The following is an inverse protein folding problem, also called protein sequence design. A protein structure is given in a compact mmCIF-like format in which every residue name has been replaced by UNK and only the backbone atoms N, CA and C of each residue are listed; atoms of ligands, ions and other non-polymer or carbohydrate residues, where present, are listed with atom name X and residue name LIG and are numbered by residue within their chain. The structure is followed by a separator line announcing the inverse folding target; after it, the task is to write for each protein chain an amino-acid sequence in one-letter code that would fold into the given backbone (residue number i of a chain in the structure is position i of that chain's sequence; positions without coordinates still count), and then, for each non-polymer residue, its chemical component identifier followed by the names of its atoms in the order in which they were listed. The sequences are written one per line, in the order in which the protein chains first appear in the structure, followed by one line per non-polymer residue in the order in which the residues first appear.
data_IF_026565809474
#
_entry.id   IF_026565809474
#
_cell.length_a   1.000
_cell.length_b   1.000
_cell.length_c   1.000
_cell.angle_alpha   90.00
_cell.angle_beta   90.00
_cell.angle_gamma   90.00
#
_symmetry.space_group_name_H-M   'P 1'
#
loop_
_entity.id
_entity.type
_entity.pdbx_description
1 polymer ?
#
# COMPACT_ATOMS: atom_id res chain seq x y z
N UNK A 1 17.21 -16.59 -2.35
CA UNK A 1 16.82 -15.17 -2.29
C UNK A 1 17.93 -14.57 -3.05
N UNK A 2 17.69 -13.21 -4.25
CA UNK A 2 19.21 -12.88 -4.37
C UNK A 2 18.62 -11.91 -4.12
N UNK A 3 20.04 -11.05 -3.33
CA UNK A 3 19.91 -9.30 -2.95
C UNK A 3 20.68 -8.67 -3.91
N UNK A 4 20.44 -7.61 -4.39
CA UNK A 4 21.81 -6.89 -4.94
C UNK A 4 21.66 -5.47 -3.86
N UNK A 5 23.12 -5.37 -3.59
CA UNK A 5 23.72 -3.83 -2.19
C UNK A 5 23.68 -2.71 -3.43
N UNK A 6 23.42 -1.61 -2.78
CA UNK A 6 23.70 -0.51 -2.64
C UNK A 6 24.93 0.04 -2.00
N UNK A 7 25.48 0.79 -3.28
CA UNK A 7 26.84 2.07 -2.40
C UNK A 7 25.88 2.89 -1.44
N UNK A 8 25.94 2.58 -0.46
CA UNK A 8 25.76 4.08 0.42
C UNK A 8 26.27 5.27 0.84
N UNK A 9 28.04 5.39 -0.03
CA UNK A 9 28.68 5.95 0.28
C UNK A 9 29.02 7.22 -0.61
N UNK A 10 27.66 7.75 -0.39
CA UNK A 10 27.53 9.30 -1.25
C UNK A 10 26.57 10.29 -0.44
N UNK A 11 26.98 11.73 0.49
CA UNK A 11 26.04 12.49 0.45
C UNK A 11 25.64 13.43 -0.52
N UNK A 12 24.46 13.05 -0.89
CA UNK A 12 23.29 13.96 -1.81
C UNK A 12 23.58 14.98 -1.46
N UNK A 13 23.36 16.28 -2.45
CA UNK A 13 22.35 17.44 -2.12
C UNK A 13 21.15 17.28 -1.53
N UNK A 14 20.63 17.85 -0.80
CA UNK A 14 18.85 17.92 -0.67
C UNK A 14 18.25 18.23 -2.01
N UNK A 15 17.52 17.12 -1.74
CA UNK A 15 16.52 16.72 -3.20
C UNK A 15 15.20 16.90 -3.10
N UNK A 16 13.79 16.62 -3.67
CA UNK A 16 12.58 16.77 -3.70
C UNK A 16 12.35 15.61 -2.68
N UNK A 17 13.17 14.47 -2.81
CA UNK A 17 13.14 13.35 -1.80
C UNK A 17 13.55 13.23 -0.40
N UNK A 18 14.01 14.24 0.26
CA UNK A 18 14.70 14.19 1.15
C UNK A 18 14.42 13.62 2.22
N UNK A 19 13.24 13.35 2.64
CA UNK A 19 12.31 12.23 3.03
C UNK A 19 12.19 11.11 2.92
N UNK A 20 13.15 10.71 1.73
CA UNK A 20 13.34 9.24 1.53
C UNK A 20 15.36 9.16 1.28
N UNK A 21 15.54 7.45 2.43
CA UNK A 21 16.58 7.32 2.82
C UNK A 21 17.05 6.78 1.48
N UNK A 22 18.00 6.69 0.74
CA UNK A 22 18.76 6.08 -0.15
C UNK A 22 18.88 4.58 -0.15
N UNK A 23 18.11 3.57 -1.26
CA UNK A 23 18.02 2.44 -0.58
C UNK A 23 19.27 1.82 -0.31
N UNK A 24 19.55 1.18 0.43
CA UNK A 24 21.00 0.21 0.45
C UNK A 24 20.89 -0.93 -0.08
N UNK A 25 19.75 -1.78 -0.04
CA UNK A 25 19.26 -2.65 -0.73
C UNK A 25 18.33 -2.56 -2.32
N UNK A 26 18.64 -2.33 -3.14
CA UNK A 26 18.62 -1.72 -4.84
C UNK A 26 17.06 -2.44 -4.97
N UNK A 27 17.79 -4.31 -5.18
CA UNK A 27 16.76 -4.88 -5.71
C UNK A 27 16.74 -6.13 -4.68
N UNK A 28 15.87 -7.18 -4.30
CA UNK A 28 15.75 -8.10 -4.68
C UNK A 28 14.95 -9.36 -5.14
N UNK A 29 15.50 -10.66 -5.87
CA UNK A 29 14.92 -11.59 -6.06
C UNK A 29 14.12 -12.90 -5.60
N UNK A 30 12.89 -13.16 -5.35
CA UNK A 30 12.37 -14.56 -4.57
C UNK A 30 11.36 -14.85 -5.46
N UNK A 31 11.35 -16.64 -5.53
CA UNK A 31 10.44 -17.44 -5.68
C UNK A 31 9.00 -17.68 -5.29
N UNK A 32 8.06 -17.50 -5.99
CA UNK A 32 6.47 -17.61 -5.52
C UNK A 32 6.39 -19.20 -5.35
N UNK A 33 6.32 -19.71 -4.07
CA UNK A 33 5.84 -20.83 -3.74
C UNK A 33 4.62 -21.25 -3.57
N UNK A 34 3.79 -22.34 -4.80
CA UNK A 34 2.51 -22.47 -4.69
C UNK A 34 2.82 -23.98 -4.83
N UNK A 35 1.71 -24.47 -3.79
CA UNK A 35 1.34 -25.86 -3.82
C UNK A 35 0.02 -25.99 -4.76
N UNK A 36 -0.21 -26.40 -5.88
CA UNK A 36 -1.76 -26.72 -6.54
C UNK A 36 -2.49 -27.63 -5.43
N UNK A 37 -3.58 -27.27 -5.03
CA UNK A 37 -4.21 -28.21 -4.27
C UNK A 37 -5.01 -29.19 -4.83
N UNK A 38 -4.21 -30.62 -5.01
CA UNK A 38 -4.74 -31.71 -5.81
C UNK A 38 -3.77 -31.99 -6.86
N UNK A 39 -2.61 -31.43 -7.34
CA UNK A 39 -1.83 -31.83 -8.17
C UNK A 39 -0.46 -32.44 -7.60
N UNK A 40 0.26 -33.56 -7.98
CA UNK A 40 1.37 -33.65 -7.77
C UNK A 40 2.30 -32.56 -8.75
N UNK A 41 3.27 -31.94 -8.28
CA UNK A 41 4.52 -31.63 -9.22
C UNK A 41 4.24 -30.95 -10.26
N UNK A 42 3.67 -29.84 -10.74
CA UNK A 42 3.74 -29.14 -11.59
C UNK A 42 4.82 -27.66 -10.50
N UNK A 43 5.63 -27.54 -10.70
CA UNK A 43 6.98 -26.67 -10.47
C UNK A 43 6.63 -25.00 -11.41
N UNK A 44 5.47 -24.31 -11.16
CA UNK A 44 6.05 -23.26 -11.32
C UNK A 44 7.05 -22.51 -11.08
N UNK A 45 7.67 -21.65 -12.25
CA UNK A 45 8.84 -21.09 -12.23
C UNK A 45 8.71 -19.65 -12.01
N UNK A 46 7.91 -19.55 -11.04
CA UNK A 46 7.10 -18.36 -10.78
C UNK A 46 8.34 -17.48 -10.06
N UNK A 47 8.97 -16.37 -10.65
CA UNK A 47 9.91 -15.16 -9.45
C UNK A 47 9.38 -14.02 -9.46
N UNK A 48 9.56 -13.36 -8.70
CA UNK A 48 9.71 -11.94 -8.42
C UNK A 48 10.66 -10.90 -7.89
N UNK A 49 10.77 -10.07 -9.11
CA UNK A 49 12.48 -9.36 -8.94
C UNK A 49 11.43 -7.97 -8.47
N UNK A 50 11.64 -7.38 -7.21
CA UNK A 50 11.13 -6.23 -6.67
C UNK A 50 12.42 -5.23 -6.23
N UNK A 51 12.32 -3.90 -7.43
CA UNK A 51 13.05 -2.90 -7.26
C UNK A 51 12.52 -1.67 -6.35
N UNK A 52 13.78 -1.10 -5.56
CA UNK A 52 13.28 0.58 -4.77
C UNK A 52 14.12 1.22 -5.15
N UNK A 53 13.19 2.34 -5.64
CA UNK A 53 13.63 3.36 -6.28
C UNK A 53 14.63 3.65 -7.50
N UNK A 54 14.36 2.73 -8.29
CA UNK A 54 15.04 2.39 -9.46
C UNK A 54 15.73 3.79 -10.07
N UNK A 55 14.94 4.61 -10.55
CA UNK A 55 15.30 5.76 -10.94
C UNK A 55 16.25 6.57 -10.26
N UNK A 56 16.58 6.19 -9.04
CA UNK A 56 17.70 6.84 -7.93
C UNK A 56 19.06 6.31 -8.43
N UNK A 57 19.41 5.08 -9.30
CA UNK A 57 20.49 3.77 -9.20
C UNK A 57 20.39 3.49 -9.97
N UNK A 58 19.76 2.66 -11.39
CA UNK A 58 19.69 2.12 -12.14
C UNK A 58 20.38 3.22 -13.87
N UNK A 59 21.14 2.44 -14.34
CA UNK A 59 21.70 3.19 -15.75
C UNK A 59 20.04 3.14 -16.23
N UNK A 60 20.55 4.37 -17.30
CA UNK A 60 20.17 4.14 -18.36
C UNK A 60 19.10 3.16 -19.07
N UNK A 61 19.75 2.56 -19.70
CA UNK A 61 19.41 1.43 -20.63
C UNK A 61 19.05 0.35 -19.92
N UNK A 62 18.95 0.07 -18.39
CA UNK A 62 18.45 -0.85 -17.93
C UNK A 62 16.81 -0.31 -17.29
N UNK A 63 17.05 1.29 -16.85
CA UNK A 63 15.48 1.59 -16.72
C UNK A 63 14.55 1.44 -18.59
N UNK A 64 14.61 1.92 -19.00
CA UNK A 64 14.31 1.54 -20.35
C UNK A 64 13.72 0.37 -20.40
N UNK A 65 14.82 -0.58 -20.07
CA UNK A 65 14.32 -2.35 -20.64
C UNK A 65 12.97 -2.74 -19.66
N UNK A 66 13.66 -2.09 -18.10
CA UNK A 66 12.48 -2.23 -17.23
C UNK A 66 10.86 -1.50 -17.85
N UNK A 67 10.81 -0.35 -18.07
CA UNK A 67 9.87 0.65 -19.01
C UNK A 67 9.02 0.21 -19.95
N UNK A 68 9.89 -0.33 -20.77
CA UNK A 68 9.20 -1.36 -21.69
C UNK A 68 8.58 -2.79 -21.33
N UNK A 69 9.24 -3.54 -20.39
CA UNK A 69 8.50 -5.18 -19.60
C UNK A 69 7.29 -4.35 -19.15
N UNK A 70 7.32 -3.22 -18.19
CA UNK A 70 6.21 -2.82 -17.98
C UNK A 70 4.59 -2.32 -19.00
N UNK A 71 5.22 -1.50 -20.19
CA UNK A 71 4.23 -1.17 -20.91
C UNK A 71 3.62 -2.53 -21.49
N UNK A 72 4.76 -3.89 -22.10
CA UNK A 72 4.07 -4.28 -22.33
C UNK A 72 3.18 -5.13 -21.84
N UNK A 73 3.75 -5.58 -20.47
CA UNK A 73 2.34 -5.93 -19.68
C UNK A 73 0.97 -5.37 -19.54
N UNK A 74 1.44 -4.10 -19.53
CA UNK A 74 0.53 -3.12 -19.37
C UNK A 74 -0.48 -2.99 -21.35
N UNK A 75 -0.04 -3.30 -21.98
CA UNK A 75 -0.85 -3.78 -22.97
C UNK A 75 -1.65 -4.81 -23.15
N UNK A 76 -1.11 -5.85 -22.61
CA UNK A 76 -1.57 -7.47 -22.49
C UNK A 76 -2.63 -6.76 -21.58
N UNK A 77 -3.14 -6.19 -20.35
CA UNK A 77 -3.97 -6.38 -19.62
C UNK A 77 -5.06 -4.97 -19.54
N UNK A 78 -5.04 -4.16 -20.61
CA UNK A 78 -5.72 -2.73 -20.69
C UNK A 78 -5.75 -3.07 -22.01
N UNK A 79 -7.18 -2.18 -22.44
CA UNK A 79 -6.98 -1.93 -24.14
C UNK A 79 -5.87 -0.90 -24.42
N UNK A 80 -5.80 0.65 -23.66
CA UNK A 80 -4.78 1.39 -23.91
C UNK A 80 -3.69 1.27 -22.58
N UNK A 81 -2.67 1.99 -22.94
CA UNK A 81 -1.99 2.25 -21.81
C UNK A 81 -2.32 3.60 -20.67
N UNK A 82 -1.76 3.69 -19.87
CA UNK A 82 -2.28 5.20 -19.27
C UNK A 82 -0.97 5.89 -19.05
N UNK A 83 -0.73 7.42 -19.21
CA UNK A 83 -0.04 8.42 -19.70
C UNK A 83 0.58 8.86 -18.59
N UNK A 84 0.35 8.27 -17.11
CA UNK A 84 1.25 8.59 -16.63
C UNK A 84 2.07 7.80 -15.40
N UNK A 85 2.67 8.20 -14.74
CA UNK A 85 3.44 7.06 -13.32
C UNK A 85 4.85 6.08 -14.23
N UNK A 86 4.49 5.16 -13.92
CA UNK A 86 5.71 4.44 -14.16
C UNK A 86 6.09 3.67 -16.18
N UNK A 87 4.57 4.30 -16.75
CA UNK A 87 4.66 4.19 -17.98
C UNK A 87 5.41 5.55 -18.75
N UNK A 88 5.55 6.89 -17.97
CA UNK A 88 6.33 7.69 -18.89
C UNK A 88 7.20 7.69 -19.47
N UNK A 89 8.33 6.61 -19.04
CA UNK A 89 9.72 6.83 -19.25
C UNK A 89 10.46 7.74 -18.54
N UNK A 90 10.18 8.58 -17.77
CA UNK A 90 10.76 9.73 -16.82
C UNK A 90 11.16 9.02 -15.83
N UNK A 91 12.77 9.30 -15.55
CA UNK A 91 13.45 8.60 -14.77
C UNK A 91 12.99 9.47 -13.37
N UNK A 92 12.41 10.50 -13.55
CA UNK A 92 12.11 10.76 -11.85
C UNK A 92 10.95 10.15 -11.25
N UNK A 93 9.92 9.76 -12.39
CA UNK A 93 8.63 9.17 -12.09
C UNK A 93 8.91 8.50 -11.59
N UNK A 94 10.57 7.38 -11.75
CA UNK A 94 10.90 6.02 -10.96
C UNK A 94 12.02 6.57 -9.70
N UNK A 95 12.03 7.48 -9.45
CA UNK A 95 12.62 7.79 -7.94
C UNK A 95 12.06 7.60 -6.89
N UNK A 96 10.69 7.48 -6.95
CA UNK A 96 10.06 7.47 -5.96
C UNK A 96 8.99 6.28 -5.44
N UNK A 97 9.87 5.49 -6.41
CA UNK A 97 8.82 4.31 -6.78
C UNK A 97 9.41 2.88 -6.47
N UNK A 98 8.27 1.79 -6.17
CA UNK A 98 8.74 0.26 -5.79
C UNK A 98 8.32 -0.42 -6.50
N UNK A 99 8.93 -0.93 -7.16
CA UNK A 99 8.28 -1.81 -8.79
C UNK A 99 8.37 -3.23 -8.43
N UNK A 100 7.97 -3.92 -8.52
CA UNK A 100 7.66 -5.59 -8.47
C UNK A 100 7.08 -5.83 -9.42
N UNK A 101 8.13 -6.87 -10.46
CA UNK A 101 7.53 -7.90 -11.79
C UNK A 101 7.60 -9.13 -11.15
N UNK A 102 7.09 -9.82 -11.77
CA UNK A 102 6.57 -11.35 -11.70
C UNK A 102 7.08 -11.61 -12.97
N UNK A 103 7.81 -12.72 -13.02
CA UNK A 103 8.05 -13.95 -14.25
C UNK A 103 8.04 -14.98 -14.29
N UNK A 104 7.13 -15.72 -15.24
CA UNK A 104 7.59 -17.10 -15.63
C UNK A 104 8.49 -17.50 -16.65
N UNK A 105 8.72 -18.28 -16.23
CA UNK A 105 10.15 -18.13 -17.38
C UNK A 105 10.62 -17.28 -17.88
N UNK A 106 11.42 -16.56 -16.78
CA UNK A 106 11.82 -15.00 -17.59
C UNK A 106 10.91 -14.32 -18.56
N UNK A 107 9.84 -14.53 -18.90
CA UNK A 107 8.90 -14.02 -19.45
C UNK A 107 8.25 -12.77 -18.46
N UNK A 108 8.12 -11.43 -18.29
CA UNK A 108 7.79 -10.21 -17.50
C UNK A 108 6.11 -11.01 -17.57
N UNK A 109 5.41 -11.01 -16.70
CA UNK A 109 3.94 -11.44 -16.69
C UNK A 109 2.87 -10.51 -15.63
N UNK A 110 3.37 -9.91 -14.76
CA UNK A 110 2.79 -9.06 -13.97
C UNK A 110 3.37 -8.30 -13.05
N UNK A 111 2.83 -7.25 -12.55
CA UNK A 111 3.56 -5.93 -11.95
C UNK A 111 2.82 -5.52 -10.85
N UNK A 112 3.65 -4.74 -9.67
CA UNK A 112 3.15 -3.83 -9.07
C UNK A 112 3.69 -2.15 -8.81
N UNK A 113 3.30 -1.10 -8.83
CA UNK A 113 4.43 0.02 -9.08
C UNK A 113 3.34 0.99 -7.38
N UNK A 114 4.23 0.71 -6.71
CA UNK A 114 3.60 1.57 -5.68
C UNK A 114 4.92 2.80 -5.83
N UNK A 115 4.38 4.07 -4.50
CA UNK A 115 5.10 5.30 -4.91
C UNK A 115 4.74 5.40 -3.76
N UNK A 116 6.19 5.96 -3.11
CA UNK A 116 6.68 6.90 -1.87
C UNK A 116 5.78 8.43 -2.27
N UNK A 117 5.11 8.67 -1.15
CA UNK A 117 4.62 10.06 -1.19
C UNK A 117 5.39 11.02 -0.04
N UNK A 118 4.96 12.46 -0.24
CA UNK A 118 5.65 13.22 0.62
C UNK A 118 5.25 12.79 2.42
N UNK A 119 5.54 13.32 3.31
CA UNK A 119 4.81 13.31 4.79
C UNK A 119 3.92 13.96 5.10
N UNK A 120 2.91 14.05 6.06
CA UNK A 120 2.34 14.96 6.02
C UNK A 120 2.38 16.29 6.22
N UNK A 121 2.35 17.42 6.16
CA UNK A 121 2.50 18.66 5.98
C UNK A 121 2.21 18.89 7.47
N UNK A 122 3.53 19.37 8.21
CA UNK A 122 3.41 19.74 9.43
C UNK A 122 1.85 21.21 9.82
N UNK A 123 1.94 21.34 8.46
CA UNK A 123 0.84 22.79 8.38
C UNK A 123 -1.09 22.33 8.45
N UNK A 124 -0.77 21.20 7.59
CA UNK A 124 -1.85 20.68 7.70
C UNK A 124 -2.32 19.84 8.96
N UNK A 125 -1.41 19.35 9.39
CA UNK A 125 -1.46 18.61 10.58
C UNK A 125 -1.53 19.46 11.96
N UNK A 126 -1.34 20.95 12.24
CA UNK A 126 -1.46 21.62 13.33
C UNK A 126 -2.72 22.31 12.79
N UNK A 127 -3.48 22.59 11.95
CA UNK A 127 -4.82 22.77 11.32
C UNK A 127 -6.04 21.74 12.44
N UNK A 128 -5.61 20.74 11.58
CA UNK A 128 -6.43 19.60 12.28
C UNK A 128 -6.46 19.11 14.20
N UNK A 129 -5.00 19.75 14.12
CA UNK A 129 -5.26 18.75 15.93
C UNK A 129 -6.00 20.04 16.62
N UNK A 130 -5.78 21.14 16.65
CA UNK A 130 -6.89 22.10 17.44
C UNK A 130 -8.30 21.03 16.87
N UNK A 131 -8.88 21.29 15.96
CA UNK A 131 -10.19 21.06 16.21
C UNK A 131 -10.20 19.62 16.76
N UNK A 132 -9.56 18.52 16.87
CA UNK A 132 -9.59 16.87 17.60
C UNK A 132 -9.42 17.47 19.13
N UNK A 133 -8.85 18.59 19.76
CA UNK A 133 -8.47 18.50 21.06
C UNK A 133 -9.78 19.09 21.52
N UNK A 134 -11.05 19.91 21.02
CA UNK A 134 -11.89 20.54 20.97
C UNK A 134 -13.26 18.87 21.48
N UNK A 135 -13.13 17.85 20.58
CA UNK A 135 -14.07 17.03 20.04
C UNK A 135 -13.55 16.10 20.99
N UNK A 136 -13.16 15.25 20.94
CA UNK A 136 -13.10 13.81 21.75
C UNK A 136 -11.91 13.23 22.24
N UNK A 137 -11.74 13.42 23.52
CA UNK A 137 -10.43 12.65 23.94
C UNK A 137 -9.84 11.14 23.71
N UNK A 138 -10.54 10.43 23.16
CA UNK A 138 -10.57 8.89 22.88
C UNK A 138 -9.61 9.12 21.41
N UNK A 139 -10.25 9.72 20.99
CA UNK A 139 -9.77 10.13 19.47
C UNK A 139 -8.32 11.15 19.67
N UNK A 140 -8.86 12.19 20.02
CA UNK A 140 -6.70 13.08 20.70
C UNK A 140 -5.91 12.20 21.13
N UNK A 141 -6.38 11.41 21.79
CA UNK A 141 -5.53 9.82 22.38
C UNK A 141 -4.71 9.10 21.45
N UNK A 142 -5.94 8.63 20.56
CA UNK A 142 -5.75 7.69 19.47
C UNK A 142 -4.50 8.66 18.01
N UNK A 143 -4.64 9.74 18.27
CA UNK A 143 -3.96 10.84 17.54
C UNK A 143 -2.62 10.76 18.07
N UNK A 144 -2.04 11.03 19.24
CA UNK A 144 -1.41 11.31 19.90
C UNK A 144 -0.35 9.77 19.82
N UNK A 145 -0.73 8.69 19.94
CA UNK A 145 -0.28 7.46 19.19
C UNK A 145 0.17 7.44 18.09
N UNK A 146 -0.45 7.80 17.14
CA UNK A 146 0.02 8.03 15.64
C UNK A 146 0.66 8.63 16.02
N UNK A 147 1.05 10.07 15.89
CA UNK A 147 2.34 11.18 15.88
C UNK A 147 3.35 10.53 16.61
N UNK A 148 3.65 10.29 17.57
CA UNK A 148 4.76 10.13 18.60
C UNK A 148 5.29 8.61 18.92
N UNK A 149 4.21 7.35 18.77
CA UNK A 149 4.39 5.88 19.03
C UNK A 149 4.59 5.52 17.84
N UNK A 150 3.70 6.02 16.92
CA UNK A 150 3.75 4.67 15.61
C UNK A 150 4.58 5.97 14.51
N UNK A 151 4.45 7.23 15.01
CA UNK A 151 5.48 8.30 13.77
C UNK A 151 4.69 8.03 12.66
N UNK A 152 3.79 8.17 12.33
CA UNK A 152 3.17 8.02 11.21
C UNK A 152 2.61 9.08 10.68
N UNK A 153 2.99 10.51 11.07
CA UNK A 153 3.07 11.78 10.50
C UNK A 153 4.58 12.27 9.91
N UNK A 154 5.24 11.20 10.10
CA UNK A 154 6.45 11.52 10.24
C UNK A 154 7.07 10.04 8.81
N UNK A 155 7.85 11.06 7.97
CA UNK A 155 8.38 9.69 6.57
C UNK A 155 7.23 9.54 5.49
N UNK A 156 7.55 8.85 4.91
CA UNK A 156 6.61 8.65 3.63
C UNK A 156 5.73 8.11 4.18
N UNK A 157 4.53 8.35 2.85
CA UNK A 157 3.35 7.34 2.81
C UNK A 157 3.33 6.64 1.51
N UNK A 158 2.91 5.31 2.05
CA UNK A 158 2.83 4.39 0.72
C UNK A 158 1.97 4.67 0.03
N UNK A 159 1.92 5.10 -0.94
CA UNK A 159 0.50 4.90 -2.09
C UNK A 159 0.58 3.59 -2.90
N UNK A 160 -0.72 2.89 -2.59
CA UNK A 160 -0.72 1.44 -3.61
C UNK A 160 -1.11 1.95 -5.05
N UNK A 161 0.07 1.67 -5.70
CA UNK A 161 -0.06 2.21 -7.15
C UNK A 161 -0.74 1.08 -7.97
N UNK A 162 -0.70 1.03 -9.35
CA UNK A 162 -0.84 0.01 -10.39
C UNK A 162 -0.70 -1.04 -10.05
N UNK A 163 -1.36 -2.12 -10.35
CA UNK A 163 -1.07 -3.94 -10.22
C UNK A 163 -1.64 -4.31 -11.34
N UNK A 164 -0.64 -4.77 -12.28
CA UNK A 164 -1.47 -5.34 -13.68
C UNK A 164 -0.85 -6.66 -13.72
N UNK A 165 -1.63 -7.58 -14.40
CA UNK A 165 -1.13 -9.04 -14.76
C UNK A 165 -1.27 -9.25 -15.85
N UNK A 166 -1.04 -10.36 -17.18
CA UNK A 166 -1.55 -10.45 -18.81
C UNK A 166 -2.57 -11.27 -18.22
N UNK A 167 -3.84 -11.18 -19.49
CA UNK A 167 -5.03 -11.53 -19.41
C UNK A 167 -4.85 -13.15 -18.94
N UNK A 168 -3.74 -14.05 -19.56
CA UNK A 168 -3.48 -15.08 -19.84
C UNK A 168 -3.32 -16.26 -18.16
N UNK A 169 -2.35 -14.81 -17.52
CA UNK A 169 -1.89 -15.19 -16.22
C UNK A 169 -2.69 -14.52 -14.82
N UNK A 170 -3.84 -14.27 -15.25
CA UNK A 170 -5.27 -14.24 -14.11
C UNK A 170 -5.24 -15.26 -13.55
N UNK A 171 -5.92 -15.27 -12.19
CA UNK A 171 -6.47 -16.17 -11.40
C UNK A 171 -5.18 -17.28 -10.92
N UNK A 172 -4.29 -17.06 -11.49
CA UNK A 172 -2.68 -17.38 -10.56
C UNK A 172 -2.34 -17.51 -9.64
N UNK A 173 -3.41 -16.57 -8.96
CA UNK A 173 -2.65 -15.92 -7.46
C UNK A 173 -1.72 -14.90 -7.20
N UNK A 174 -0.75 -14.54 -8.11
CA UNK A 174 0.49 -13.70 -8.79
C UNK A 174 0.68 -12.28 -7.57
N UNK A 175 -0.94 -11.71 -8.19
CA UNK A 175 -1.08 -10.17 -7.49
C UNK A 175 -0.73 -10.12 -6.36
N UNK A 176 -1.35 -11.35 -4.97
CA UNK A 176 -1.25 -11.70 -3.78
C UNK A 176 0.69 -11.34 -3.25
N UNK A 177 1.05 -11.82 -4.39
CA UNK A 177 2.77 -12.38 -4.25
C UNK A 177 3.54 -10.97 -4.40
N UNK A 178 3.13 -10.56 -5.74
CA UNK A 178 3.80 -9.21 -5.91
C UNK A 178 3.69 -8.37 -4.88
N UNK A 179 2.18 -8.17 -4.74
CA UNK A 179 2.25 -7.37 -3.55
C UNK A 179 2.85 -7.61 -2.28
N UNK A 180 2.85 -8.12 -1.67
CA UNK A 180 3.27 -8.70 0.08
C UNK A 180 4.63 -8.22 -0.59
N UNK A 181 5.41 -8.71 -1.47
CA UNK A 181 6.46 -8.90 -1.58
C UNK A 181 6.77 -7.23 -2.02
N UNK A 182 6.40 -5.93 -2.84
CA UNK A 182 6.55 -5.01 -2.66
C UNK A 182 6.94 -4.15 -1.67
N UNK A 183 5.89 -5.00 -0.63
CA UNK A 183 6.06 -4.12 0.41
C UNK A 183 7.44 -4.24 1.57
N UNK A 184 8.44 -5.28 1.17
CA UNK A 184 9.37 -5.58 1.71
C UNK A 184 10.54 -4.80 2.31
N UNK A 185 10.83 -4.37 0.44
CA UNK A 185 11.85 -2.89 0.80
C UNK A 185 11.41 -1.82 1.35
N UNK A 186 10.18 -0.77 1.43
CA UNK A 186 10.35 0.31 2.57
C UNK A 186 10.34 -0.06 3.82
N UNK A 187 10.16 -1.54 4.21
CA UNK A 187 10.29 -1.77 5.64
C UNK A 187 11.96 -1.71 5.85
N UNK A 188 12.94 -2.35 4.94
CA UNK A 188 14.21 -2.48 5.10
C UNK A 188 14.87 -1.20 4.50
N UNK A 189 14.76 -0.86 3.44
CA UNK A 189 15.08 0.31 3.15
C UNK A 189 14.98 1.96 4.02
N UNK A 190 13.43 2.08 4.04
CA UNK A 190 13.00 3.44 4.75
C UNK A 190 13.18 3.21 6.56
N UNK A 191 13.86 2.19 6.93
CA UNK A 191 13.90 1.34 8.50
C UNK A 191 13.28 1.72 9.22
N UNK A 192 11.82 1.46 8.81
CA UNK A 192 10.86 1.50 9.63
C UNK A 192 9.51 0.34 9.17
N UNK A 193 8.55 0.18 10.59
CA UNK A 193 7.63 -0.68 10.42
C UNK A 193 6.67 -0.24 10.30
N UNK A 194 6.11 0.82 10.30
CA UNK A 194 4.67 2.07 10.44
C UNK A 194 4.34 2.45 9.15
N UNK A 195 3.92 2.56 8.42
CA UNK A 195 3.70 3.48 7.27
C UNK A 195 1.80 3.43 7.37
N UNK A 196 1.53 5.04 6.96
CA UNK A 196 0.60 5.47 6.02
C UNK A 196 0.19 4.90 4.79
N UNK A 197 -0.54 3.84 4.78
CA UNK A 197 -1.03 3.62 3.69
C UNK A 197 -2.18 4.27 2.52
N UNK A 198 -2.07 4.56 1.54
CA UNK A 198 -3.27 5.42 0.47
C UNK A 198 -3.19 4.27 -0.56
N UNK A 199 -4.60 4.72 -1.21
CA UNK A 199 -4.91 3.69 -2.20
C UNK A 199 -6.04 4.35 -3.31
N UNK A 200 -6.10 4.24 -4.32
CA UNK A 200 -7.47 4.96 -5.16
C UNK A 200 -7.80 3.81 -6.17
N UNK A 201 -8.66 3.82 -6.28
CA UNK A 201 -9.15 2.73 -7.39
C UNK A 201 -10.72 2.90 -7.59
N UNK A 202 -11.22 2.39 -9.02
CA UNK A 202 -12.25 2.25 -9.47
C UNK A 202 -12.37 0.49 -9.31
N UNK A 203 -11.50 -0.04 -8.87
CA UNK A 203 -11.19 -1.48 -8.89
C UNK A 203 -12.19 -2.38 -7.81
N UNK A 204 -13.05 -2.90 -7.18
CA UNK A 204 -13.42 -4.27 -5.98
C UNK A 204 -12.24 -4.66 -6.07
N UNK A 205 -11.32 -5.10 -6.91
CA UNK A 205 -10.59 -5.93 -6.52
C UNK A 205 -9.19 -5.62 -5.74
N UNK A 206 -9.13 -4.11 -6.13
CA UNK A 206 -8.13 -3.11 -5.00
C UNK A 206 -8.66 -2.92 -3.83
N UNK A 207 -9.81 -2.55 -3.85
CA UNK A 207 -10.39 -2.02 -2.68
C UNK A 207 -10.57 -2.75 -1.95
N UNK A 208 -10.95 -4.44 -2.33
CA UNK A 208 -11.29 -5.41 -1.10
C UNK A 208 -9.73 -6.09 -0.65
N UNK A 209 -8.88 -5.97 -1.52
CA UNK A 209 -7.43 -6.03 -1.35
C UNK A 209 -6.77 -5.00 0.06
N UNK A 210 -7.43 -4.05 -0.32
CA UNK A 210 -6.88 -2.90 1.09
C UNK A 210 -7.40 -3.22 2.45
N UNK A 211 -9.05 -3.77 2.06
CA UNK A 211 -9.73 -3.78 3.11
C UNK A 211 -9.61 -4.87 4.06
N UNK A 212 -9.07 -5.93 2.91
CA UNK A 212 -8.52 -7.64 3.41
C UNK A 212 -7.19 -7.51 4.32
N UNK A 213 -6.40 -6.52 3.90
CA UNK A 213 -4.63 -6.60 4.05
C UNK A 213 -4.21 -5.86 5.04
N UNK A 214 -4.61 -4.22 5.35
CA UNK A 214 -4.26 -3.59 5.52
C UNK A 214 -4.71 -2.91 7.31
N UNK A 215 -4.22 -2.96 7.71
CA UNK A 215 -4.42 -2.49 9.76
C UNK A 215 -5.32 -0.87 9.75
N UNK A 216 -6.79 -1.00 9.80
CA UNK A 216 -7.54 -0.05 10.28
C UNK A 216 -7.80 1.31 8.53
N UNK A 217 -8.02 -0.11 8.14
CA UNK A 217 -8.81 0.32 6.34
C UNK A 217 -9.68 0.86 6.51
N UNK A 218 -9.96 2.63 5.43
CA UNK A 218 -11.47 2.95 5.75
C UNK A 218 -11.02 4.11 4.89
N UNK A 219 -12.44 4.14 3.38
CA UNK A 219 -13.26 3.02 3.65
C UNK A 219 -13.14 1.91 3.56
N UNK A 220 -14.15 0.96 4.23
CA UNK A 220 -13.70 -0.52 4.16
C UNK A 220 -15.16 -1.26 4.03
N UNK A 221 -15.79 -1.91 3.36
CA UNK A 221 -16.46 -2.57 3.47
C UNK A 221 -17.05 -3.92 4.53
N UNK A 222 -16.06 -4.06 5.28
CA UNK A 222 -15.69 -4.64 6.52
C UNK A 222 -17.01 -4.24 7.86
N UNK A 223 -18.17 -3.26 7.03
CA UNK A 223 -18.65 -2.09 7.83
C UNK A 223 -19.76 -3.26 9.46
N UNK A 224 -19.54 -4.09 8.94
CA UNK A 224 -20.61 -5.58 9.64
C UNK A 224 -20.11 -5.70 11.21
N UNK A 225 -18.80 -5.68 11.30
CA UNK A 225 -18.28 -5.93 12.36
C UNK A 225 -17.56 -4.64 13.34
N UNK A 226 -18.32 -4.29 14.23
CA UNK A 226 -18.10 -3.83 15.65
C UNK A 226 -16.50 -2.59 15.71
N UNK A 227 -16.86 -1.95 14.85
CA UNK A 227 -15.40 -0.95 14.86
C UNK A 227 -14.58 -0.22 13.90
N UNK A 228 -14.44 -1.29 12.77
CA UNK A 228 -13.57 -1.42 11.68
C UNK A 228 -14.18 0.04 10.72
N UNK A 229 -15.64 0.17 11.02
CA UNK A 229 -16.02 1.09 9.93
C UNK A 229 -15.77 2.97 10.19
N UNK A 230 -14.88 3.60 10.96
CA UNK A 230 -15.51 4.79 11.30
C UNK A 230 -14.19 5.17 10.60
N UNK A 231 -14.40 6.91 10.45
CA UNK A 231 -13.04 7.79 9.62
C UNK A 231 -12.60 7.92 11.08
N UNK A 232 -11.13 7.83 11.15
CA UNK A 232 -10.38 8.64 12.10
C UNK A 232 -10.12 9.71 11.77
N UNK A 233 -9.44 10.51 12.53
CA UNK A 233 -9.07 12.32 11.82
C UNK A 233 -7.92 11.76 11.16
N UNK A 234 -6.47 10.63 11.60
CA UNK A 234 -5.43 10.35 10.48
C UNK A 234 -5.57 9.96 8.98
N UNK A 235 -7.12 9.28 8.56
CA UNK A 235 -8.15 8.97 7.57
C UNK A 235 -8.25 10.19 6.93
N UNK A 236 -8.44 11.19 7.39
CA UNK A 236 -8.95 12.20 6.89
C UNK A 236 -8.11 13.25 6.64
N UNK A 237 -7.17 13.93 7.41
CA UNK A 237 -5.74 14.31 7.37
C UNK A 237 -5.15 13.70 6.25
N UNK A 238 -4.95 12.54 6.29
CA UNK A 238 -3.68 11.77 5.44
C UNK A 238 -4.57 12.14 3.69
N UNK A 239 -6.02 11.47 3.83
CA UNK A 239 -6.51 11.89 2.48
C UNK A 239 -6.15 13.33 1.62
N UNK A 240 -7.02 13.96 2.72
CA UNK A 240 -6.70 15.96 2.20
C UNK A 240 -5.19 16.16 1.59
N UNK A 241 -4.41 15.81 2.64
CA UNK A 241 -3.21 15.67 2.25
C UNK A 241 -2.67 15.32 0.69
N UNK A 242 -2.65 14.28 0.35
CA UNK A 242 -2.14 13.70 -0.70
C UNK A 242 -3.07 13.57 -2.05
N UNK A 243 -4.59 13.84 -1.81
CA UNK A 243 -5.16 14.79 -2.61
C UNK A 243 -5.43 15.98 -2.89
N UNK A 244 -4.69 16.73 -2.32
CA UNK A 244 -4.31 18.33 -2.53
C UNK A 244 -2.80 18.28 -3.24
N UNK A 245 -1.76 17.32 -2.55
CA UNK A 245 -0.26 17.35 -3.02
C UNK A 245 0.27 16.40 -4.08
N UNK A 246 -0.56 15.32 -4.22
CA UNK A 246 -0.05 14.00 -5.34
C UNK A 246 -0.28 13.57 -6.10
N UNK A 247 -2.20 14.14 -6.84
CA UNK A 247 -2.70 13.89 -7.60
C UNK A 247 -2.16 13.16 -8.94
N UNK A 248 -1.24 13.94 -9.40
CA UNK A 248 -0.69 13.82 -10.33
C UNK A 248 0.46 12.30 -9.98
N UNK A 249 0.62 11.58 -9.03
CA UNK A 249 1.55 10.52 -9.16
C UNK A 249 0.83 9.82 -9.32
N UNK A 250 -0.84 9.35 -9.23
CA UNK A 250 -2.00 8.44 -9.82
C UNK A 250 -3.07 8.95 -10.84
N UNK A 251 -2.78 9.83 -11.47
CA UNK A 251 -3.73 9.91 -12.66
C UNK A 251 -4.73 10.88 -12.59
N UNK A 252 -5.01 10.97 -11.28
CA UNK A 252 -6.30 11.91 -11.05
C UNK A 252 -6.32 13.01 -11.99
N UNK A 253 -7.83 12.86 -12.20
CA UNK A 253 -8.23 14.32 -13.18
C UNK A 253 -8.23 14.98 -12.09
N UNK A 254 -7.69 16.83 -12.42
CA UNK A 254 -7.79 18.37 -12.15
C UNK A 254 -9.32 18.36 -12.21
N UNK A 255 -10.08 18.02 -12.52
CA UNK A 255 -11.18 18.07 -12.13
C UNK A 255 -12.57 17.56 -11.18
N UNK A 256 -11.23 16.62 -10.70
CA UNK A 256 -11.87 15.72 -9.96
C UNK A 256 -12.30 16.01 -8.60
N UNK A 257 -13.81 15.97 -7.53
CA UNK A 257 -13.78 16.43 -6.42
C UNK A 257 -13.57 15.26 -5.18
N UNK A 258 -13.20 15.56 -4.03
CA UNK A 258 -12.99 14.64 -3.01
C UNK A 258 -14.33 15.02 -2.20
N UNK A 259 -15.23 14.11 -2.25
CA UNK A 259 -16.29 13.83 -1.26
C UNK A 259 -15.76 13.11 -0.18
N UNK A 260 -15.53 14.17 1.05
CA UNK A 260 -15.27 13.74 2.60
C UNK A 260 -16.30 12.91 2.98
N UNK A 261 -16.98 12.92 3.20
CA UNK A 261 -18.52 11.76 3.65
C UNK A 261 -18.17 10.25 3.30
N UNK A 262 -18.10 10.30 1.65
CA UNK A 262 -18.09 8.98 1.22
C UNK A 262 -16.22 8.74 0.77
N UNK A 263 -15.35 9.21 1.21
CA UNK A 263 -14.04 9.04 -0.03
C UNK A 263 -14.00 9.18 -1.46
N UNK A 264 -15.17 8.87 -1.65
CA UNK A 264 -15.28 8.93 -3.40
C UNK A 264 -14.34 10.23 -4.03
N UNK A 265 -13.23 10.06 -4.52
CA UNK A 265 -12.99 11.60 -5.78
C UNK A 265 -13.62 10.70 -7.21
N UNK A 266 -14.67 12.05 -6.99
CA UNK A 266 -15.54 11.81 -8.10
C UNK A 266 -14.83 12.41 -9.46
N UNK A 267 -14.99 12.18 -10.54
CA UNK A 267 -14.54 12.12 -12.03
C UNK A 267 -12.93 12.05 -11.97
N UNK A 268 -12.57 11.07 -10.94
CA UNK A 268 -11.12 10.85 -10.75
C UNK A 268 -10.14 10.57 -12.11
N UNK A 269 -10.83 9.67 -12.71
CA UNK A 269 -11.06 9.35 -14.74
C UNK A 269 -11.18 10.41 -15.23
N UNK A 270 -12.11 10.78 -15.07
CA UNK A 270 -12.45 12.04 -16.06
C UNK A 270 -11.23 13.03 -17.17
N UNK A 271 -11.24 12.04 -18.77
CA UNK A 271 -10.43 12.98 -19.70
C UNK A 271 -10.12 14.18 -19.84
N UNK A 272 -11.22 14.89 -19.46
CA UNK A 272 -11.38 16.56 -19.73
C UNK A 272 -10.24 17.07 -18.53
N UNK A 273 -9.84 16.67 -17.66
CA UNK A 273 -8.76 16.90 -16.96
C UNK A 273 -7.57 16.27 -16.49
N UNK A 274 -7.30 15.41 -17.76
CA UNK A 274 -6.40 14.40 -17.43
C UNK A 274 -6.42 12.95 -16.98
N UNK A 275 -7.64 12.89 -16.58
CA UNK A 275 -8.17 11.63 -15.62
C UNK A 275 -7.46 10.01 -16.78
N UNK A 276 -7.35 9.30 -16.24
CA UNK A 276 -6.53 8.13 -16.75
C UNK A 276 -8.34 7.16 -17.40
N UNK A 277 -8.91 7.65 -18.61
CA UNK A 277 -10.34 7.18 -18.68
C UNK A 277 -10.23 5.79 -19.40
N UNK A 278 -8.87 5.08 -19.99
CA UNK A 278 -9.02 3.48 -19.80
C UNK A 278 -9.33 2.86 -18.44
N UNK A 279 -9.44 3.49 -17.63
CA UNK A 279 -10.51 3.04 -16.78
C UNK A 279 -12.15 2.44 -17.05
N UNK A 280 -12.39 3.66 -17.25
CA UNK A 280 -13.89 3.88 -17.69
C UNK A 280 -14.20 1.97 -18.57
N UNK A 281 -15.06 1.78 -18.11
CA UNK A 281 -15.36 0.57 -19.33
C UNK A 281 -16.80 1.20 -20.23
N UNK A 282 -16.91 0.55 -21.42
CA UNK A 282 -18.22 1.22 -22.00
C UNK A 282 -19.41 0.24 -21.46
N UNK A 283 -19.30 -1.17 -21.03
CA UNK A 283 -20.00 -1.50 -20.16
C UNK A 283 -20.70 -1.17 -18.78
N UNK A 284 -20.10 0.40 -18.39
CA UNK A 284 -20.42 0.69 -17.06
C UNK A 284 -19.89 -0.03 -15.82
N UNK A 285 -18.97 -1.49 -16.17
CA UNK A 285 -18.72 -2.47 -14.71
C UNK A 285 -17.37 -2.22 -14.72
N UNK A 286 -16.79 -2.41 -13.39
CA UNK A 286 -16.14 -2.39 -13.05
C UNK A 286 -14.57 -2.83 -13.48
N UNK A 287 -13.07 -2.62 -13.84
CA UNK A 287 -12.27 -3.23 -13.93
C UNK A 287 -12.16 -4.48 -13.84
N UNK A 288 -11.93 -4.63 -12.78
CA UNK A 288 -12.63 -6.03 -11.83
C UNK A 288 -13.06 -6.27 -10.70
N UNK A 289 -13.34 -7.56 -10.36
CA UNK A 289 -13.78 -8.16 -9.76
C UNK A 289 -13.61 -8.78 -8.11
N UNK A 290 -13.81 -8.52 -7.02
CA UNK A 290 -13.14 -8.92 -5.95
C UNK A 290 -13.53 -10.26 -5.33
N UNK A 291 -12.92 -11.22 -5.40
CA UNK A 291 -13.29 -12.47 -4.31
C UNK A 291 -14.07 -12.42 -3.28
N UNK A 292 -14.58 -11.44 -2.39
CA UNK A 292 -15.56 -11.18 -1.80
C UNK A 292 -17.12 -10.36 -2.38
N UNK A 293 -18.03 -11.31 -2.54
CA UNK A 293 -19.27 -10.92 -3.42
C UNK A 293 -19.58 -9.56 -2.77
N UNK A 294 -19.88 -9.33 -0.61
CA UNK A 294 -20.00 -7.78 -0.28
C UNK A 294 -19.34 -7.00 -0.84
N UNK A 295 -17.97 -7.10 -1.00
CA UNK A 295 -17.01 -5.67 -2.05
C UNK A 295 -17.28 -5.22 -2.79
N UNK A 296 -17.49 -6.12 -3.97
CA UNK A 296 -18.19 -5.92 -4.97
C UNK A 296 -19.64 -5.13 -5.00
N UNK A 297 -20.63 -5.42 -4.23
CA UNK A 297 -21.77 -4.48 -3.10
C UNK A 297 -21.75 -3.39 -3.17
N UNK A 298 -20.57 -3.55 -2.21
CA UNK A 298 -20.17 -1.88 -1.87
C UNK A 298 -19.67 -1.28 -2.57
N UNK A 299 -18.74 -1.48 -3.83
CA UNK A 299 -18.26 -0.58 -4.60
C UNK A 299 -19.28 0.30 -5.22
N UNK A 300 -20.15 -1.34 -5.84
CA UNK A 300 -21.01 -0.72 -6.67
C UNK A 300 -22.60 -0.02 -5.98
N UNK A 301 -22.77 0.26 -4.91
CA UNK A 301 -23.23 1.22 -3.99
C UNK A 301 -22.83 2.39 -4.33
N UNK A 302 -21.32 3.15 -4.21
CA UNK A 302 -20.78 3.98 -3.70
C UNK A 302 -20.14 4.74 -5.27
N UNK A 303 -19.64 4.04 -6.35
CA UNK A 303 -19.35 4.24 -7.27
C UNK A 303 -20.16 4.41 -8.82
N UNK A 304 -19.81 5.55 -9.50
CA UNK A 304 -20.02 5.54 -10.69
C UNK A 304 -19.40 5.57 -11.91
N UNK A 305 -19.37 4.06 -12.00
CA UNK A 305 -18.13 3.90 -12.78
C UNK A 305 -17.93 5.09 -14.25
N UNK A 306 -19.14 5.27 -14.46
CA UNK A 306 -19.41 5.53 -16.09
C UNK A 306 -18.92 6.99 -15.72
N UNK A 307 -18.55 7.68 -15.02
CA UNK A 307 -18.55 8.99 -14.49
C UNK A 307 -17.05 9.23 -14.21
N UNK A 308 -16.30 7.91 -13.91
CA UNK A 308 -15.03 7.59 -13.42
C UNK A 308 -14.59 8.01 -12.67
N UNK A 309 -15.91 7.55 -11.13
CA UNK A 309 -15.30 7.60 -9.95
C UNK A 309 -14.31 6.73 -9.28
N UNK A 310 -13.60 6.88 -8.33
CA UNK A 310 -13.00 5.86 -7.32
C UNK A 310 -12.87 5.98 -5.97
N UNK A 311 -12.49 4.91 -5.46
CA UNK A 311 -12.63 5.22 -3.88
C UNK A 311 -11.10 5.17 -3.50
N UNK A 312 -10.78 6.66 -2.91
CA UNK A 312 -9.89 6.81 -2.06
C UNK A 312 -9.82 5.88 -0.47
N UNK A 313 -8.80 5.23 -0.64
CA UNK A 313 -8.62 4.47 1.18
C UNK A 313 -7.46 4.61 1.69
N UNK A 314 -7.29 4.98 2.99
CA UNK A 314 -6.20 5.31 4.17
C UNK A 314 -6.10 3.94 4.72
N UNK A 315 -5.03 3.39 5.23
CA UNK A 315 -5.16 2.67 6.25
C UNK A 315 -3.51 2.39 6.54
N UNK A 316 -3.27 1.64 7.41
CA UNK A 316 -2.18 1.52 8.36
C UNK A 316 -1.22 -0.28 7.61
N UNK A 317 -0.04 -0.09 7.26
CA UNK A 317 0.63 -1.25 7.16
C UNK A 317 1.50 -1.04 8.06
N UNK A 318 1.69 -2.37 8.48
CA UNK A 318 3.15 -3.23 9.71
C UNK A 318 3.26 -4.42 9.51
N UNK A 319 4.14 -5.06 8.84
CA UNK A 319 4.23 -6.13 8.55
C UNK A 319 3.30 -7.11 9.13
N UNK A 320 3.45 -7.24 10.51
CA UNK A 320 2.86 -8.52 11.42
C UNK A 320 1.26 -7.93 11.26
N UNK A 321 0.79 -6.72 11.86
CA UNK A 321 -0.52 -6.48 12.04
C UNK A 321 -1.46 -7.11 10.59
N UNK A 322 -0.62 -6.40 9.35
CA UNK A 322 -0.95 -6.89 7.98
C UNK A 322 -1.24 -8.61 7.45
N UNK A 323 -0.18 -8.96 8.95
CA UNK A 323 0.00 -10.05 8.18
C UNK A 323 -1.42 -11.20 9.64
N UNK A 324 -1.53 -10.73 10.25
CA UNK A 324 -2.41 -10.76 10.78
C UNK A 324 -4.09 -10.66 10.68
N UNK A 325 -3.99 -9.04 9.76
CA UNK A 325 -5.14 -9.27 9.09
C UNK A 325 -5.56 -10.12 8.21
N UNK A 326 -4.65 -10.03 6.92
CA UNK A 326 -4.77 -11.03 6.14
C UNK A 326 -4.86 -12.79 6.46
N UNK A 327 -4.39 -13.44 7.71
CA UNK A 327 -4.89 -14.67 8.22
C UNK A 327 -6.20 -14.58 8.85
N UNK A 328 -7.08 -13.57 9.04
CA UNK A 328 -8.36 -13.26 9.88
C UNK A 328 -9.19 -13.36 8.81
N UNK A 329 -8.87 -12.47 7.96
CA UNK A 329 -9.76 -12.46 6.92
C UNK A 329 -10.06 -13.30 5.87
N UNK A 330 -8.56 -15.06 5.82
CA UNK A 330 -8.69 -15.74 5.51
C UNK A 330 -9.55 -16.78 6.08
N UNK A 331 -9.37 -16.57 7.45
CA UNK A 331 -9.92 -17.71 7.94
C UNK A 331 -11.11 -17.90 8.74
N UNK A 332 -12.27 -16.74 8.00
CA UNK A 332 -13.68 -16.03 8.02
C UNK A 332 -14.30 -16.77 7.09
N UNK A 333 -13.60 -16.54 5.77
CA UNK A 333 -13.75 -17.92 4.91
C UNK A 333 -14.01 -19.79 5.47
N UNK A 334 -13.30 -20.14 6.01
CA UNK A 334 -13.41 -21.80 6.07
C UNK A 334 -14.66 -21.84 6.85
N UNK A 335 -15.12 -20.95 8.04
CA UNK A 335 -16.66 -21.25 8.47
C UNK A 335 -17.84 -20.99 7.75
N UNK A 336 -17.68 -20.64 6.43
CA UNK A 336 -18.75 -20.18 5.45
C UNK A 336 -19.17 -21.16 4.50
N UNK A 337 -18.15 -22.23 4.85
CA UNK A 337 -18.50 -23.87 3.59
C UNK A 337 -18.88 -24.76 4.52
N UNK A 338 -19.34 -24.86 5.83
CA UNK A 338 -20.15 -25.95 6.17
C UNK A 338 -21.43 -25.54 7.32
N UNK A 339 -22.22 -24.95 6.36
CA UNK A 339 -23.70 -24.78 6.51
C UNK A 339 -24.23 -26.65 6.57
N UNK A 340 -24.04 -28.18 7.19
CA UNK A 340 -24.70 -29.07 7.08
C UNK A 340 -23.63 -30.07 8.40
N UNK A 341 -23.66 -29.31 9.82
CA UNK A 341 -23.68 -30.53 10.28
C UNK A 341 -23.81 -29.99 11.83
N UNK A 342 -24.71 -30.20 12.92
CA UNK A 342 -24.44 -29.66 13.83
C UNK A 342 -23.70 -30.35 14.67
N UNK A 343 -22.66 -29.66 15.28
CA UNK A 343 -21.63 -30.93 16.24
C UNK A 343 -21.53 -29.86 17.36
N UNK A 344 -21.77 -29.86 18.46
CA UNK A 344 -22.02 -29.32 19.65
C UNK A 344 -20.69 -28.02 19.96
N UNK A 345 -21.39 -26.89 19.90
CA UNK A 345 -20.10 -25.82 20.45
C UNK A 345 -19.37 -26.01 21.64
N UNK A 346 -18.09 -25.71 21.42
CA UNK A 346 -17.09 -26.08 22.90
C UNK A 346 -16.37 -24.57 23.02
N UNK A 347 -17.78 -23.67 23.61
CA UNK A 347 -16.96 -21.95 23.32
C UNK A 347 -16.12 -21.62 23.94
N UNK A 348 -15.42 -22.64 25.15
CA UNK A 348 -13.95 -22.58 26.24
C UNK A 348 -12.61 -22.58 25.12
N UNK A 349 -12.35 -22.90 24.42
CA UNK A 349 -11.10 -23.06 23.85
C UNK A 349 -11.06 -22.30 22.22
N UNK A 350 -11.55 -21.39 21.75
CA UNK A 350 -11.50 -20.51 21.08
C UNK A 350 -11.35 -19.15 21.68
N UNK A 351 -12.20 -18.66 23.22
CA UNK A 351 -11.76 -17.69 23.63
C UNK A 351 -10.39 -17.71 24.46
N UNK A 352 -9.80 -18.65 24.54
CA UNK A 352 -8.42 -18.78 25.12
C UNK A 352 -7.13 -18.62 23.87
N UNK A 353 -7.26 -18.98 22.55
CA UNK A 353 -6.79 -18.98 21.71
C UNK A 353 -6.80 -17.31 21.29
N UNK A 354 -7.70 -16.46 20.91
CA UNK A 354 -7.80 -15.26 20.81
C UNK A 354 -7.21 -14.34 21.85
N UNK A 355 -7.12 -15.09 23.22
CA UNK A 355 -6.54 -13.81 24.05
C UNK A 355 -4.77 -13.77 24.16
N UNK A 356 -4.42 -15.32 23.81
CA UNK A 356 -3.21 -15.47 23.77
C UNK A 356 -2.66 -14.45 22.54
N UNK A 357 -3.01 -14.94 21.15
CA UNK A 357 -2.95 -14.02 20.51
C UNK A 357 -2.78 -12.11 20.48
N UNK A 358 -3.57 -11.94 21.38
CA UNK A 358 -3.73 -10.50 21.70
C UNK A 358 -2.71 -10.24 22.54
N UNK A 359 -2.51 -11.19 23.60
CA UNK A 359 -1.07 -10.64 24.15
C UNK A 359 -0.26 -10.65 23.37
N UNK A 360 0.10 -11.82 22.81
CA UNK A 360 1.80 -11.45 22.09
C UNK A 360 2.07 -10.52 21.14
N UNK A 361 0.87 -9.88 20.76
CA UNK A 361 0.56 -8.86 19.27
C UNK A 361 0.53 -7.61 20.83
N UNK A 362 0.55 -7.52 22.03
CA UNK A 362 0.53 -6.37 22.31
C UNK A 362 2.51 -6.94 22.95
N UNK A 363 2.78 -7.62 23.41
CA UNK A 363 4.14 -8.04 23.75
C UNK A 363 5.10 -7.75 22.29
N UNK A 364 4.59 -8.22 21.56
CA UNK A 364 5.40 -7.79 19.73
C UNK A 364 5.23 -6.36 19.64
N UNK A 365 4.31 -5.50 19.82
CA UNK A 365 4.25 -3.77 19.90
C UNK A 365 5.17 -3.04 20.94
N UNK A 366 5.35 -4.16 21.85
CA UNK A 366 5.98 -2.71 22.98
C UNK A 366 7.43 -3.78 22.85
N UNK A 367 7.61 -4.73 22.10
CA UNK A 367 9.47 -4.86 21.43
C UNK A 367 9.62 -4.10 20.27
N UNK A 368 8.57 -3.78 19.25
CA UNK A 368 8.65 -2.67 18.19
C UNK A 368 8.76 -1.62 18.91
N UNK A 369 8.04 -0.89 19.98
CA UNK A 369 8.19 -0.21 20.50
C UNK A 369 9.64 -0.02 21.30
N UNK A 370 10.27 -0.92 21.85
CA UNK A 370 11.50 -1.05 22.15
C UNK A 370 12.64 -0.65 21.09
N UNK A 371 12.10 -1.32 19.75
CA UNK A 371 13.32 -1.46 19.14
C UNK A 371 13.13 0.15 18.33
N UNK A 372 11.80 0.60 18.00
CA UNK A 372 11.80 1.63 17.50
C UNK A 372 12.87 2.56 18.34
N UNK A 373 12.51 2.86 19.56
CA UNK A 373 13.53 3.56 20.53
C UNK A 373 15.17 3.16 20.52
N UNK A 374 15.21 2.15 20.42
CA UNK A 374 16.65 1.70 20.15
C UNK A 374 17.24 2.27 18.89
N UNK A 375 16.44 2.56 17.84
CA UNK A 375 16.82 2.78 16.07
C UNK A 375 17.21 4.53 16.44
N UNK A 376 15.95 5.36 17.22
CA UNK A 376 15.96 6.24 17.34
C UNK A 376 16.94 7.09 18.53
N UNK A 377 17.40 6.10 19.75
CA UNK A 377 18.31 7.03 20.55
C UNK A 377 19.97 6.92 19.59
N UNK A 378 19.76 5.48 18.81
CA UNK A 378 21.07 5.86 17.71
C UNK A 378 20.91 6.83 16.82
N UNK A 379 19.99 7.06 16.51
CA UNK A 379 19.18 8.46 15.60
C UNK A 379 19.93 9.78 16.28
N UNK A 380 19.52 9.70 17.19
CA UNK A 380 19.37 10.96 17.80
C UNK A 380 20.65 11.28 18.58
N UNK A 381 21.64 10.35 18.94
CA UNK A 381 22.67 10.10 19.20
C UNK A 381 24.08 11.04 17.90
N UNK A 382 23.66 9.81 17.18
CA UNK A 382 24.29 10.87 15.52
C UNK A 382 23.78 12.08 15.34
N UNK A 383 22.26 12.58 15.45
CA UNK A 383 22.18 13.91 15.48
C UNK A 383 22.75 15.02 16.06
N UNK A 384 23.20 14.98 17.26
CA UNK A 384 23.49 15.08 18.71
C UNK A 384 25.18 15.66 17.99
N UNK A 385 25.82 14.43 17.58
CA UNK A 385 27.17 14.86 17.53
C UNK A 385 27.38 15.65 15.60
N UNK A 386 26.15 15.53 15.19
CA UNK A 386 26.23 16.51 13.98
C UNK A 386 26.38 18.24 14.77
N UNK A 387 25.57 18.41 15.37
CA UNK A 387 25.13 19.70 15.69
C UNK A 387 26.58 20.21 16.76
N UNK A 388 27.10 19.65 17.45
CA UNK A 388 28.45 20.26 18.02
C UNK A 388 29.47 20.32 17.26
N UNK A 389 29.57 19.34 16.30
CA UNK A 389 30.67 19.53 15.17
C UNK A 389 30.65 21.00 14.48
N UNK A 390 29.32 21.69 14.44
CA UNK A 390 29.04 22.59 13.72
C UNK A 390 28.73 23.98 14.19
N UNK A 391 28.87 23.88 15.99
CA UNK A 391 28.90 24.77 16.69
C UNK A 391 30.15 24.98 17.08
N UNK A 392 31.55 24.12 16.70
CA UNK A 392 32.96 24.48 17.38
C UNK A 392 33.79 24.48 15.61
N UNK A 393 33.69 24.92 14.64
CA UNK A 393 34.08 25.17 13.56
C UNK A 393 33.81 26.55 13.04
#
# INVERSE_FOLDING_TARGET
MKIVLGNVSENQAPTRLSYLVKPWIYCYESKIKRKKRGQEQGHTNLTVRTYDQPGRWMSPSSLETMVQELCEIAKESLDEIPSYGVFSGNREALKNRVISIAYDNDEAVGFTAMCYLPPIDPLVLERNEKCLQSTSWNQYVLHLIFRYILHLYQGPILHLGLTMIKRQHRGRGIQSSIFLKSLLLPVLNQRKLFFPVTNIAASPAGIGAVSDYFFMSYPTYHSNNNNNGRCLPFHFITAQHVLDSSRHEFGCSTLATFDESTFVVRGSNDPAGGGASVFIKEDGKPVSQYKNPLCNQYCASLLQYEKGDELFQVAIFCPVLSLFQFLRSNTSRSSCKTSHASIPLEKGKILKQSLHWYIFGCIFLVVCLAWSRAILVGNFLLYRETEYFFAAA
#
